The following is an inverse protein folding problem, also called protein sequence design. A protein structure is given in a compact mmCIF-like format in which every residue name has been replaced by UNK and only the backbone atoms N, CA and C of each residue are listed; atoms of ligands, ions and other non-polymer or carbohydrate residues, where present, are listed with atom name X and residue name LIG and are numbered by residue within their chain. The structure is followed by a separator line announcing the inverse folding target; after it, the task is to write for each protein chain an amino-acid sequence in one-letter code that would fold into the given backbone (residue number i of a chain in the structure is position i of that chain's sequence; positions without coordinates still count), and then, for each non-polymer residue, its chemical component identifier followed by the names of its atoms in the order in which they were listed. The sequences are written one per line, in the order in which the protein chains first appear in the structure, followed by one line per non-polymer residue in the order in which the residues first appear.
data_IF_844249281001
#
_entry.id   IF_844249281001
#
_cell.length_a   1.000
_cell.length_b   1.000
_cell.length_c   1.000
_cell.angle_alpha   90.00
_cell.angle_beta   90.00
_cell.angle_gamma   90.00
#
_symmetry.space_group_name_H-M   'P 1'
#
loop_
_entity.id
_entity.type
_entity.pdbx_description
1 polymer ?
#
# COMPACT_ATOMS: atom_id res chain seq x y z
N UNK A 1 29.31 19.77 -33.00
CA UNK A 1 28.03 20.43 -32.46
C UNK A 1 28.60 20.86 -30.96
N UNK A 2 28.38 22.02 -30.50
CA UNK A 2 28.54 23.12 -29.18
C UNK A 2 27.85 22.17 -28.21
N UNK A 3 28.48 21.96 -27.62
CA UNK A 3 27.52 21.30 -25.68
C UNK A 3 27.33 21.87 -24.99
N UNK A 4 25.90 23.01 -24.92
CA UNK A 4 25.15 23.63 -24.63
C UNK A 4 25.26 23.28 -23.22
N UNK A 5 25.59 23.78 -21.58
CA UNK A 5 25.73 23.77 -20.56
C UNK A 5 23.88 23.61 -20.04
N UNK A 6 23.93 22.59 -19.24
CA UNK A 6 22.61 22.52 -18.73
C UNK A 6 22.46 23.51 -17.94
N UNK A 7 21.31 24.05 -18.15
CA UNK A 7 20.45 25.41 -17.48
C UNK A 7 19.50 25.03 -16.77
N UNK A 8 19.65 25.28 -15.25
CA UNK A 8 18.97 25.16 -13.89
C UNK A 8 17.79 25.90 -13.96
N UNK A 9 16.20 25.34 -14.13
CA UNK A 9 15.02 26.05 -14.58
C UNK A 9 14.33 27.22 -13.04
N UNK A 10 15.32 26.91 -12.28
CA UNK A 10 14.87 28.02 -10.86
C UNK A 10 15.73 29.13 -11.14
N UNK A 11 17.08 28.99 -11.36
CA UNK A 11 17.99 30.03 -11.96
C UNK A 11 18.08 30.49 -13.16
N UNK A 12 17.44 30.10 -14.27
CA UNK A 12 17.69 30.24 -15.34
C UNK A 12 18.93 30.54 -15.79
N UNK A 13 19.99 30.40 -14.88
CA UNK A 13 21.69 29.81 -15.95
C UNK A 13 22.27 29.20 -15.56
N UNK A 14 23.20 28.97 -15.72
CA UNK A 14 24.34 27.67 -15.71
C UNK A 14 24.04 26.87 -14.58
N UNK A 15 24.07 25.49 -14.17
CA UNK A 15 23.83 24.81 -12.77
C UNK A 15 24.97 24.86 -12.15
N UNK A 16 24.98 25.83 -10.80
CA UNK A 16 26.24 26.04 -10.05
C UNK A 16 26.30 24.74 -9.15
N UNK A 17 26.35 23.46 -9.80
CA UNK A 17 27.03 21.86 -9.16
C UNK A 17 26.71 22.14 -7.59
N UNK A 18 27.71 21.48 -7.20
CA UNK A 18 27.61 21.85 -5.19
C UNK A 18 27.41 22.84 -4.98
N UNK A 19 27.24 24.05 -5.85
CA UNK A 19 27.27 24.88 -4.58
C UNK A 19 25.47 25.41 -4.64
N UNK A 20 25.10 24.50 -4.90
CA UNK A 20 23.36 24.30 -5.22
C UNK A 20 22.80 23.75 -3.78
N UNK A 21 22.04 24.03 -3.37
CA UNK A 21 21.54 22.92 -2.35
C UNK A 21 20.66 22.00 -2.63
N UNK A 22 20.47 21.44 -3.92
CA UNK A 22 19.77 20.76 -4.34
C UNK A 22 20.51 19.82 -5.22
N UNK A 23 22.24 20.26 -5.30
CA UNK A 23 22.79 19.02 -5.63
C UNK A 23 23.01 17.67 -4.84
N UNK A 24 22.62 16.95 -5.00
CA UNK A 24 22.83 15.41 -4.76
C UNK A 24 23.60 14.10 -5.09
N UNK A 25 23.86 13.57 -4.28
CA UNK A 25 24.01 12.40 -4.75
C UNK A 25 23.02 11.51 -4.81
N UNK A 26 23.16 10.81 -5.47
CA UNK A 26 21.85 9.50 -6.14
C UNK A 26 22.67 8.32 -6.18
N UNK A 27 22.65 7.58 -5.13
CA UNK A 27 23.03 5.85 -5.36
C UNK A 27 21.66 5.32 -5.46
N UNK A 28 21.82 4.14 -6.47
CA UNK A 28 20.27 2.99 -6.11
C UNK A 28 20.96 2.49 -7.40
N UNK A 29 19.67 2.12 -8.55
CA UNK A 29 19.85 1.24 -9.59
C UNK A 29 18.94 1.95 -10.32
N UNK A 30 19.14 1.94 -11.66
CA UNK A 30 18.42 2.52 -13.02
C UNK A 30 17.03 1.87 -12.86
N UNK A 31 15.70 2.22 -12.81
CA UNK A 31 14.57 1.13 -12.98
C UNK A 31 14.43 0.53 -14.10
N UNK A 32 14.38 1.12 -15.29
CA UNK A 32 14.35 0.96 -16.59
C UNK A 32 15.47 -0.02 -16.86
N UNK A 33 16.90 0.17 -17.09
CA UNK A 33 18.17 -0.25 -17.35
C UNK A 33 18.36 -1.50 -15.88
N UNK A 34 18.18 -1.87 -15.07
CA UNK A 34 19.17 -2.63 -14.03
C UNK A 34 20.00 -2.45 -13.50
N UNK A 35 21.23 -1.23 -14.40
CA UNK A 35 22.59 -0.78 -13.94
C UNK A 35 22.62 0.24 -12.72
N UNK A 36 23.40 0.61 -12.03
CA UNK A 36 23.60 1.06 -10.97
C UNK A 36 24.24 2.17 -11.19
N UNK A 37 23.57 2.89 -10.24
CA UNK A 37 23.40 4.76 -10.19
C UNK A 37 24.13 5.25 -8.96
N UNK A 38 25.59 5.68 -9.28
CA UNK A 38 26.43 6.27 -8.30
C UNK A 38 26.98 7.73 -9.03
N UNK A 39 26.25 8.72 -9.05
CA UNK A 39 26.53 9.76 -9.59
C UNK A 39 25.77 11.13 -8.67
N UNK A 40 27.04 12.00 -8.72
CA UNK A 40 26.54 13.43 -8.38
C UNK A 40 25.62 13.62 -9.03
N UNK A 41 24.44 14.52 -9.04
CA UNK A 41 23.75 15.78 -10.12
C UNK A 41 22.30 16.64 -9.45
N UNK A 42 22.26 17.88 -10.45
CA UNK A 42 20.93 18.72 -9.74
C UNK A 42 19.81 17.39 -8.88
N UNK A 43 18.76 17.90 -8.42
CA UNK A 43 17.71 16.98 -7.77
C UNK A 43 16.72 17.37 -8.60
N UNK A 44 16.79 18.16 -9.57
CA UNK A 44 15.57 18.14 -10.63
C UNK A 44 15.89 17.61 -12.08
N UNK A 45 17.36 17.17 -12.13
CA UNK A 45 17.59 16.09 -13.25
C UNK A 45 17.04 14.53 -13.04
N UNK A 46 16.85 14.51 -11.60
CA UNK A 46 16.52 13.18 -10.94
C UNK A 46 14.57 12.71 -11.16
N UNK A 47 14.46 14.06 -11.06
CA UNK A 47 12.97 13.91 -10.75
C UNK A 47 11.62 13.28 -12.04
N UNK A 48 12.66 13.23 -13.45
CA UNK A 48 11.83 12.10 -14.52
C UNK A 48 12.03 10.63 -14.11
N UNK A 49 13.14 10.27 -13.84
CA UNK A 49 13.44 9.04 -12.99
C UNK A 49 13.34 8.61 -12.15
N UNK A 50 12.95 9.73 -10.87
CA UNK A 50 12.10 9.11 -9.85
C UNK A 50 10.57 8.93 -9.84
N UNK A 51 9.50 9.42 -10.92
CA UNK A 51 8.80 9.85 -11.21
C UNK A 51 8.42 8.51 -11.94
N UNK A 52 9.01 8.31 -12.21
CA UNK A 52 9.07 6.55 -13.49
C UNK A 52 9.50 5.03 -12.08
N UNK A 53 10.05 5.47 -11.09
CA UNK A 53 10.32 4.43 -10.39
C UNK A 53 8.45 4.07 -9.53
N UNK A 54 8.31 5.34 -8.88
CA UNK A 54 7.35 5.88 -8.10
C UNK A 54 5.66 5.26 -8.94
N UNK A 55 5.92 5.42 -10.42
CA UNK A 55 4.94 4.81 -11.40
C UNK A 55 4.96 3.20 -11.26
N UNK A 56 6.22 2.83 -11.68
CA UNK A 56 6.57 1.15 -11.36
C UNK A 56 6.04 0.56 -9.91
N UNK A 57 5.86 1.17 -8.70
CA UNK A 57 6.13 0.70 -7.76
C UNK A 57 4.47 1.26 -7.42
N UNK A 58 3.92 2.12 -7.96
CA UNK A 58 2.37 2.21 -8.16
C UNK A 58 1.79 1.17 -8.81
N UNK A 59 2.02 0.37 -10.01
CA UNK A 59 1.61 -0.24 -11.00
C UNK A 59 1.78 -1.82 -9.63
N UNK A 60 3.11 -2.27 -9.09
CA UNK A 60 2.71 -3.23 -8.41
C UNK A 60 2.15 -3.33 -7.52
N UNK A 61 1.61 -2.18 -6.61
CA UNK A 61 0.77 -2.10 -5.79
C UNK A 61 -0.46 -2.49 -6.48
N UNK A 62 -1.20 -2.15 -7.80
CA UNK A 62 -2.37 -2.20 -8.11
C UNK A 62 -2.14 -3.70 -8.50
N UNK A 63 -1.35 -4.62 -9.03
CA UNK A 63 -1.50 -5.65 -9.32
C UNK A 63 -1.66 -6.51 -8.08
N UNK A 64 -0.74 -6.00 -7.72
CA UNK A 64 -1.50 -7.07 -5.63
C UNK A 64 -3.01 -7.05 -5.32
N UNK A 65 -3.58 -5.77 -5.21
CA UNK A 65 -4.75 -5.36 -5.03
C UNK A 65 -5.62 -6.08 -5.95
N UNK A 66 -5.17 -6.52 -7.31
CA UNK A 66 -6.34 -7.43 -8.09
C UNK A 66 -6.21 -8.59 -8.00
N UNK A 67 -4.84 -9.00 -7.54
CA UNK A 67 -4.72 -10.53 -6.87
C UNK A 67 -5.59 -10.80 -6.29
N UNK A 68 -5.84 -9.78 -5.03
CA UNK A 68 -6.45 -9.93 -3.65
C UNK A 68 -7.98 -10.01 -3.97
N UNK A 69 -8.56 -9.18 -5.00
CA UNK A 69 -9.81 -9.04 -5.59
C UNK A 69 -9.91 -10.63 -6.10
N UNK A 70 -9.04 -10.97 -6.71
CA UNK A 70 -9.32 -12.02 -7.85
C UNK A 70 -9.77 -13.60 -6.72
N UNK A 71 -8.60 -13.58 -5.87
CA UNK A 71 -8.93 -14.47 -4.70
C UNK A 71 -9.86 -14.02 -3.72
N UNK A 72 -10.57 -12.93 -3.24
CA UNK A 72 -11.38 -12.86 -2.42
C UNK A 72 -12.96 -13.56 -3.30
N UNK A 73 -13.12 -13.00 -4.74
CA UNK A 73 -14.56 -13.64 -5.18
C UNK A 73 -14.13 -15.23 -5.32
N UNK A 74 -12.87 -15.47 -5.80
CA UNK A 74 -13.38 -17.36 -6.00
C UNK A 74 -13.76 -18.00 -4.41
N UNK A 75 -12.70 -17.07 -3.41
CA UNK A 75 -13.21 -17.77 -1.79
C UNK A 75 -14.87 -17.67 -1.53
N UNK A 76 -15.34 -16.60 -1.98
CA UNK A 76 -17.07 -16.62 -1.95
C UNK A 76 -17.55 -17.82 -3.23
N UNK A 77 -17.39 -17.73 -3.71
CA UNK A 77 -17.99 -18.24 -5.28
C UNK A 77 -17.74 -20.32 -4.42
N UNK A 78 -16.21 -20.68 -3.85
CA UNK A 78 -17.06 -21.84 -2.75
C UNK A 78 -17.35 -21.26 -1.70
N UNK A 79 -17.42 -20.59 -1.21
CA UNK A 79 -18.89 -20.42 0.18
C UNK A 79 -20.34 -20.86 -0.46
N UNK A 80 -20.04 -20.11 -1.37
CA UNK A 80 -21.50 -19.96 -2.47
C UNK A 80 -21.39 -21.60 -2.47
N UNK A 81 -20.68 -21.95 -3.37
CA UNK A 81 -21.12 -23.41 -3.80
C UNK A 81 -21.33 -24.47 -2.53
N UNK A 82 -20.59 -24.28 -1.99
CA UNK A 82 -21.06 -25.38 -0.26
C UNK A 82 -22.09 -24.95 0.28
N UNK A 83 -22.45 -23.38 0.51
CA UNK A 83 -24.14 -23.35 1.00
C UNK A 83 -24.69 -23.73 0.07
N UNK A 84 -25.15 -23.57 -1.31
CA UNK A 84 -26.27 -24.28 -2.08
C UNK A 84 -25.68 -25.70 -2.23
N UNK A 85 -24.85 -26.55 -2.06
CA UNK A 85 -24.83 -27.59 -1.26
C UNK A 85 -25.83 -28.60 -0.42
N UNK A 86 -24.97 -27.59 0.77
CA UNK A 86 -26.38 -27.52 2.39
C UNK A 86 -27.69 -27.47 1.93
N UNK A 87 -27.83 -26.51 1.08
CA UNK A 87 -29.42 -26.59 1.33
C UNK A 87 -30.13 -27.95 0.08
N UNK A 88 -29.41 -28.70 -0.75
CA UNK A 88 -29.88 -29.89 -1.17
C UNK A 88 -30.07 -30.93 -0.58
N UNK A 89 -29.75 -30.67 0.80
CA UNK A 89 -29.35 -32.13 1.47
C UNK A 89 -30.53 -31.31 3.01
N UNK A 90 -31.72 -31.25 3.03
CA UNK A 90 -32.84 -30.94 4.46
C UNK A 90 -32.58 -31.78 5.39
N UNK A 91 -32.02 -32.90 5.11
CA UNK A 91 -32.31 -33.92 6.41
C UNK A 91 -31.32 -34.13 7.59
N UNK A 92 -29.91 -32.92 7.68
CA UNK A 92 -28.90 -33.33 8.45
C UNK A 92 -28.64 -31.87 9.39
N UNK A 93 -29.18 -31.11 9.31
CA UNK A 93 -29.51 -29.46 9.99
C UNK A 93 -29.62 -30.12 11.53
N UNK A 94 -28.78 -30.71 12.37
CA UNK A 94 -29.12 -30.24 13.86
C UNK A 94 -28.91 -29.12 14.53
N UNK A 95 -30.03 -28.21 14.94
CA UNK A 95 -30.26 -27.32 15.23
C UNK A 95 -28.81 -27.00 16.36
N UNK A 96 -27.71 -26.26 16.08
CA UNK A 96 -26.90 -25.39 17.47
C UNK A 96 -27.59 -24.82 18.06
N UNK A 97 -28.04 -25.90 19.11
CA UNK A 97 -28.27 -25.48 20.40
C UNK A 97 -27.28 -24.32 21.02
N UNK A 98 -27.21 -23.00 20.85
CA UNK A 98 -26.64 -21.68 21.55
C UNK A 98 -26.24 -22.17 23.27
N UNK A 99 -25.93 -22.47 23.70
CA UNK A 99 -26.34 -22.60 25.10
C UNK A 99 -25.84 -21.38 25.71
N UNK A 100 -26.88 -20.62 25.97
CA UNK A 100 -27.35 -19.14 26.63
C UNK A 100 -26.93 -19.40 28.37
N UNK A 101 -25.73 -19.91 28.60
CA UNK A 101 -25.34 -19.59 29.98
C UNK A 101 -24.04 -19.48 30.44
N UNK A 102 -23.64 -18.42 29.46
CA UNK A 102 -22.33 -17.36 30.10
C UNK A 102 -22.86 -15.64 30.31
N UNK A 103 -23.21 -15.28 31.30
CA UNK A 103 -23.53 -13.90 31.64
C UNK A 103 -22.12 -13.33 31.37
N UNK A 104 -22.12 -12.23 30.63
CA UNK A 104 -21.31 -10.91 30.67
C UNK A 104 -21.87 -9.92 31.44
N UNK A 105 -21.05 -9.57 33.39
CA UNK A 105 -21.30 -9.20 33.85
C UNK A 105 -21.37 -7.53 33.86
N UNK A 106 -22.38 -6.86 33.66
CA UNK A 106 -22.29 -5.62 33.03
C UNK A 106 -21.50 -4.74 34.05
N UNK A 107 -20.74 -3.97 33.43
CA UNK A 107 -19.60 -3.17 34.61
C UNK A 107 -20.08 -1.51 34.57
N UNK A 108 -21.86 -1.51 34.73
CA UNK A 108 -21.85 0.08 34.48
C UNK A 108 -23.42 0.01 35.42
N UNK A 109 -23.27 -0.38 36.88
CA UNK A 109 -24.00 0.27 38.02
C UNK A 109 -23.16 0.41 39.22
N UNK A 110 -22.34 1.45 39.97
CA UNK A 110 -22.45 1.32 41.04
C UNK A 110 -21.92 3.04 41.64
N UNK A 111 -23.49 3.97 41.76
CA UNK A 111 -23.64 5.11 42.37
C UNK A 111 -23.85 5.00 43.46
N UNK A 112 -22.72 6.54 43.69
CA UNK A 112 -22.25 6.44 45.22
C UNK A 112 -23.94 6.61 46.11
N UNK A 113 -24.20 5.99 47.26
CA UNK A 113 -24.52 6.39 48.50
C UNK A 113 -23.95 6.14 49.77
N UNK A 114 -23.22 7.16 50.25
CA UNK A 114 -23.77 8.07 51.34
C UNK A 114 -24.49 7.21 52.90
N UNK A 115 -23.80 7.15 53.66
CA UNK A 115 -24.25 7.78 54.90
C UNK A 115 -25.32 6.86 55.49
N UNK A 116 -24.08 5.87 56.56
CA UNK A 116 -24.67 5.70 58.13
C UNK A 116 -23.10 5.84 59.06
#
# INVERSE_FOLDING_TARGET
MRKKEPICPLLKKECLGDGCMFWVHMLGNNPQTGHDVDQWDCSFRWVPMLIVENARQTRGAQAAVESMRNEVIERQDRLNNLIAQASRRPSQIKDVETDSAGQIPDSRETKPQSGN
#
